data_IF_599588673727
#
_entry.id   IF_599588673727
#
_cell.length_a   1.000
_cell.length_b   1.000
_cell.length_c   1.000
_cell.angle_alpha   90.00
_cell.angle_beta   90.00
_cell.angle_gamma   90.00
#
_symmetry.space_group_name_H-M   'P 1'
#
loop_
_entity.id
_entity.type
_entity.pdbx_description
1 polymer ?
#
# COMPACT_ATOMS: atom_id res chain seq x y z
N UNK A 1 11.39 -18.83 -13.94
CA UNK A 1 11.43 -18.11 -12.50
C UNK A 1 10.37 -17.40 -12.53
N UNK A 2 9.64 -18.39 -10.88
CA UNK A 2 8.43 -17.82 -10.28
C UNK A 2 8.66 -16.59 -9.88
N UNK A 3 8.04 -15.03 -10.70
CA UNK A 3 8.29 -13.97 -10.11
C UNK A 3 7.46 -14.12 -9.06
N UNK A 4 7.04 -13.94 -7.83
CA UNK A 4 5.78 -13.92 -7.04
C UNK A 4 5.43 -12.47 -7.19
N UNK A 5 3.80 -12.63 -7.01
CA UNK A 5 3.28 -11.82 -7.45
C UNK A 5 3.41 -10.57 -5.91
N UNK A 6 3.01 -9.33 -5.77
CA UNK A 6 3.01 -8.41 -4.90
C UNK A 6 1.73 -8.68 -4.07
N UNK A 7 1.68 -8.71 -3.00
CA UNK A 7 0.36 -9.09 -2.21
C UNK A 7 -0.24 -7.65 -2.01
N UNK A 8 -0.98 -7.34 -2.53
CA UNK A 8 -2.07 -6.17 -2.42
C UNK A 8 -2.64 -6.26 -0.79
N UNK A 9 -2.47 -4.70 -0.11
CA UNK A 9 -3.10 -4.65 1.33
C UNK A 9 -4.19 -4.11 1.65
N UNK A 10 -4.36 -2.97 0.46
CA UNK A 10 -6.01 -2.69 0.01
C UNK A 10 -5.71 -1.29 -1.02
N UNK A 11 -6.76 -1.19 -1.48
CA UNK A 11 -7.32 -0.09 -2.55
C UNK A 11 -8.08 0.39 -2.13
N UNK A 12 -8.31 1.80 -2.20
CA UNK A 12 -9.18 3.41 -2.22
C UNK A 12 -9.42 3.93 -3.34
N UNK A 13 -10.43 4.52 -2.98
CA UNK A 13 -11.43 5.09 -4.13
C UNK A 13 -11.71 6.84 -3.25
N UNK A 14 -11.44 7.88 -4.20
CA UNK A 14 -12.40 9.25 -3.98
C UNK A 14 -13.00 9.60 -5.30
N UNK A 15 -13.50 10.17 -4.79
CA UNK A 15 -14.89 10.82 -5.67
C UNK A 15 -14.06 11.59 -6.67
N UNK A 16 -14.18 11.46 -8.31
CA UNK A 16 -13.23 12.13 -9.10
C UNK A 16 -12.34 11.14 -9.91
N UNK A 17 -12.33 9.99 -9.56
CA UNK A 17 -11.46 8.68 -10.10
C UNK A 17 -10.26 8.67 -9.69
N UNK A 18 -9.99 9.31 -8.34
CA UNK A 18 -8.94 9.28 -8.07
C UNK A 18 -8.50 7.58 -7.12
N UNK A 19 -7.21 7.47 -7.49
CA UNK A 19 -7.33 5.96 -6.86
C UNK A 19 -5.90 5.87 -5.67
N UNK A 20 -5.92 5.03 -5.19
CA UNK A 20 -4.81 4.77 -4.09
C UNK A 20 -4.53 3.35 -3.63
N UNK A 21 -3.45 2.76 -3.45
CA UNK A 21 -3.36 1.27 -3.35
C UNK A 21 -1.68 1.12 -2.43
N UNK A 22 -1.98 0.17 -1.68
CA UNK A 22 -0.76 -0.64 -0.92
C UNK A 22 -0.42 -1.30 -1.62
N UNK A 23 0.96 -2.17 -1.67
CA UNK A 23 1.48 -3.18 -2.01
C UNK A 23 2.58 -3.60 -1.04
N UNK A 24 3.00 -4.84 -0.98
CA UNK A 24 3.81 -5.72 -0.07
C UNK A 24 4.65 -6.24 -1.55
N UNK A 25 5.76 -5.85 -1.49
CA UNK A 25 6.67 -6.42 -2.63
C UNK A 25 7.03 -7.97 -2.00
N UNK A 26 7.26 -8.71 -2.97
CA UNK A 26 7.70 -9.91 -2.36
C UNK A 26 9.25 -9.56 -1.90
N UNK A 27 9.59 -10.33 -0.73
CA UNK A 27 10.99 -10.73 -0.57
C UNK A 27 10.83 -9.90 0.81
N UNK A 28 12.20 -10.35 1.56
CA UNK A 28 12.27 -9.97 2.66
C UNK A 28 13.19 -10.85 3.75
N UNK A 29 13.64 -10.03 4.92
CA UNK A 29 13.97 -8.99 4.85
C UNK A 29 15.18 -8.21 4.11
N UNK A 30 15.01 -7.06 3.69
CA UNK A 30 13.77 -5.81 3.91
C UNK A 30 12.32 -6.09 3.38
N UNK A 31 11.72 -6.32 4.18
CA UNK A 31 10.00 -6.25 3.74
C UNK A 31 9.65 -4.55 3.08
N UNK A 32 9.22 -4.51 1.69
CA UNK A 32 9.03 -3.49 1.00
C UNK A 32 7.72 -3.33 0.73
N UNK A 33 7.62 -2.09 1.37
CA UNK A 33 5.99 -1.58 1.00
C UNK A 33 5.87 -0.56 0.29
N UNK A 34 5.29 -0.83 -0.81
CA UNK A 34 5.05 0.55 -1.72
C UNK A 34 3.28 0.92 -2.00
N UNK A 35 3.71 2.67 -2.22
CA UNK A 35 2.41 3.06 -2.40
C UNK A 35 2.38 3.74 -3.73
N UNK A 36 0.80 3.63 -4.19
CA UNK A 36 0.59 4.45 -5.70
C UNK A 36 -0.61 4.96 -5.18
N UNK A 37 -0.61 5.85 -6.09
CA UNK A 37 -1.36 7.22 -6.19
C UNK A 37 -1.75 7.24 -7.95
N UNK A 38 -3.39 7.05 -8.43
CA UNK A 38 -3.34 7.26 -9.32
C UNK A 38 -2.33 6.32 -10.54
N UNK A 39 -2.34 5.26 -10.10
CA UNK A 39 -1.20 4.11 -10.85
C UNK A 39 0.39 4.63 -10.83
N UNK A 40 0.98 5.51 -10.42
CA UNK A 40 1.94 6.27 -10.20
C UNK A 40 2.44 5.77 -8.62
N UNK A 41 3.65 5.30 -8.30
CA UNK A 41 4.78 4.89 -7.65
C UNK A 41 4.20 6.76 -6.36
N UNK A 42 4.07 6.29 -5.32
CA UNK A 42 4.34 7.69 -4.58
C UNK A 42 5.33 7.53 -3.58
N UNK A 43 5.32 6.43 -2.91
CA UNK A 43 6.48 6.18 -2.02
C UNK A 43 6.85 4.16 -1.98
N UNK A 44 7.81 4.12 -1.66
CA UNK A 44 8.52 2.76 -1.07
C UNK A 44 9.14 3.27 0.74
N UNK A 45 8.43 2.36 1.02
CA UNK A 45 9.22 2.15 2.48
C UNK A 45 9.66 0.84 2.86
N UNK A 46 11.24 0.36 3.43
CA UNK A 46 11.39 -0.77 3.94
C UNK A 46 11.36 -0.93 5.34
N UNK A 47 11.24 -2.20 6.02
CA UNK A 47 11.09 -2.43 7.25
C UNK A 47 11.75 -4.33 7.48
N UNK A 48 12.32 -3.97 8.46
CA UNK A 48 12.56 -5.47 8.96
C UNK A 48 11.92 -6.17 9.68
N UNK A 49 10.49 -5.71 10.11
CA UNK A 49 9.69 -6.59 10.58
C UNK A 49 8.58 -6.65 9.74
N UNK A 50 7.51 -7.58 9.13
CA UNK A 50 6.55 -7.55 8.12
C UNK A 50 5.28 -6.82 9.27
N UNK A 51 5.13 -6.89 10.50
CA UNK A 51 4.22 -6.42 11.06
C UNK A 51 4.08 -4.70 11.52
N UNK A 52 5.62 -4.48 11.03
CA UNK A 52 5.97 -2.53 11.20
C UNK A 52 5.21 -2.48 9.63
N UNK A 53 5.36 -3.12 9.05
CA UNK A 53 5.24 -2.64 7.58
C UNK A 53 3.60 -2.20 6.88
N UNK A 54 3.07 -4.05 7.77
CA UNK A 54 1.37 -4.06 7.76
C UNK A 54 0.65 -3.05 8.59
N UNK A 55 1.22 -2.37 9.95
CA UNK A 55 0.90 -1.39 10.78
C UNK A 55 0.81 -0.12 10.09
N UNK A 56 2.08 0.23 9.01
CA UNK A 56 2.56 1.74 8.37
C UNK A 56 1.24 1.29 7.40
N UNK A 57 1.13 0.37 6.79
CA UNK A 57 -0.11 0.52 5.74
C UNK A 57 -1.50 0.88 6.10
N UNK A 58 -1.84 0.16 7.33
CA UNK A 58 -2.92 0.27 7.75
C UNK A 58 -3.16 2.11 8.32
N UNK A 59 -2.16 2.35 8.79
CA UNK A 59 -2.42 3.65 9.35
C UNK A 59 -2.08 4.96 8.34
N UNK A 60 -1.51 4.75 7.12
CA UNK A 60 -2.25 5.50 6.17
C UNK A 60 -4.10 5.09 5.74
N UNK A 61 -4.16 4.15 5.79
CA UNK A 61 -5.97 3.55 5.16
C UNK A 61 -6.35 4.17 5.87
N UNK A 62 -6.23 4.38 7.38
CA UNK A 62 -7.28 5.12 7.97
C UNK A 62 -7.18 6.84 8.03
N UNK A 63 -5.89 7.61 8.04
CA UNK A 63 -5.86 8.74 7.16
C UNK A 63 -6.40 9.00 5.71
N UNK A 64 -6.46 7.92 4.84
CA UNK A 64 -7.30 8.55 3.93
C UNK A 64 -8.60 7.86 3.91
N UNK A 65 -8.90 7.26 4.52
CA UNK A 65 -10.57 7.13 4.86
C UNK A 65 -11.22 7.90 6.07
N UNK A 66 -10.47 8.64 6.68
CA UNK A 66 -10.84 10.01 7.27
C UNK A 66 -10.93 11.23 6.35
N UNK A 67 -10.01 11.17 5.37
CA UNK A 67 -10.39 12.30 4.20
C UNK A 67 -10.80 11.93 2.89
N UNK A 68 -12.14 10.83 3.16
CA UNK A 68 -13.30 10.89 2.43
C UNK A 68 -12.92 9.95 1.31
N UNK A 69 -12.09 9.00 1.30
CA UNK A 69 -11.25 8.23 0.67
C UNK A 69 -12.41 6.66 0.90
N UNK A 70 -12.82 5.71 -0.18
CA UNK A 70 -13.33 4.39 0.29
C UNK A 70 -13.14 2.97 -0.39
N UNK A 71 -12.83 2.16 0.28
CA UNK A 71 -12.23 1.10 -0.27
C UNK A 71 -13.10 0.72 -1.80
N UNK A 72 -12.46 0.05 -2.56
CA UNK A 72 -13.17 -0.14 -3.99
C UNK A 72 -13.72 -1.55 -4.01
#
# INVERSE_FOLDING_TARGET
METAAPTVLWRLLKVGREHAHAVMLPGGPPYTLAFFANDQLDRVENFDAIDMAIFRADGIKQSLTADGWHED
#
